data_IF_812260322055
#
_entry.id   IF_812260322055
#
_cell.length_a   1.000
_cell.length_b   1.000
_cell.length_c   1.000
_cell.angle_alpha   90.00
_cell.angle_beta   90.00
_cell.angle_gamma   90.00
#
_symmetry.space_group_name_H-M   'P 1'
#
loop_
_entity.id
_entity.type
_entity.pdbx_description
1 polymer ?
#
# COMPACT_ATOMS: atom_id res chain seq x y z
N UNK A 1 16.24 -4.36 -9.50
CA UNK A 1 14.92 -4.74 -10.19
C UNK A 1 14.74 -5.82 -11.20
N UNK A 2 15.56 -4.98 -12.57
CA UNK A 2 15.87 -5.89 -13.93
C UNK A 2 16.38 -7.78 -13.50
N UNK A 3 15.87 -8.67 -14.33
CA UNK A 3 16.14 -9.67 -14.60
C UNK A 3 15.81 -10.68 -15.93
N UNK A 4 16.61 -10.84 -16.28
CA UNK A 4 16.50 -10.92 -17.94
C UNK A 4 16.34 -12.35 -17.94
N UNK A 5 16.26 -13.35 -16.99
CA UNK A 5 15.47 -14.74 -17.20
C UNK A 5 14.33 -14.82 -17.30
N UNK A 6 13.71 -13.35 -16.55
CA UNK A 6 11.92 -13.01 -16.60
C UNK A 6 11.47 -12.25 -17.64
N UNK A 7 12.48 -11.65 -18.32
CA UNK A 7 12.25 -10.59 -19.14
C UNK A 7 13.15 -10.20 -20.09
N UNK A 8 13.32 -11.14 -21.03
CA UNK A 8 14.59 -11.29 -22.01
C UNK A 8 14.37 -10.06 -22.87
N UNK A 9 15.14 -9.08 -23.37
CA UNK A 9 15.19 -7.89 -23.83
C UNK A 9 14.58 -6.94 -23.65
N UNK A 10 13.85 -6.98 -22.29
CA UNK A 10 13.07 -5.79 -22.07
C UNK A 10 13.74 -5.29 -21.05
N UNK A 11 14.21 -3.84 -20.53
CA UNK A 11 14.91 -3.43 -19.31
C UNK A 11 13.86 -2.47 -18.66
N UNK A 12 14.05 -2.68 -17.26
CA UNK A 12 13.87 -1.87 -16.09
C UNK A 12 12.30 -1.76 -16.11
N UNK A 13 11.14 -0.82 -16.42
CA UNK A 13 10.39 -0.97 -16.27
C UNK A 13 9.10 -1.81 -17.08
N UNK A 14 9.31 -2.13 -18.71
CA UNK A 14 8.38 -2.82 -19.27
C UNK A 14 8.48 -4.39 -18.84
N UNK A 15 9.26 -4.55 -18.07
CA UNK A 15 9.80 -5.97 -17.84
C UNK A 15 8.68 -6.36 -16.70
N UNK A 16 7.87 -5.20 -15.81
CA UNK A 16 6.50 -5.53 -14.95
C UNK A 16 5.50 -5.03 -15.37
N UNK A 17 5.60 -3.90 -16.31
CA UNK A 17 4.32 -3.29 -15.94
C UNK A 17 3.84 -2.82 -18.02
N UNK A 18 3.02 -2.32 -18.56
CA UNK A 18 2.21 -2.20 -19.39
C UNK A 18 3.54 -0.96 -19.77
N UNK A 19 3.63 -1.25 -21.40
CA UNK A 19 4.35 0.69 -21.51
C UNK A 19 3.23 1.57 -21.44
N UNK A 20 3.92 2.82 -21.18
CA UNK A 20 2.97 4.23 -20.54
C UNK A 20 2.27 4.67 -21.71
N UNK A 21 2.47 4.35 -23.12
CA UNK A 21 2.24 5.21 -24.42
C UNK A 21 2.27 3.72 -25.71
N UNK A 22 1.85 3.81 -26.54
CA UNK A 22 1.42 3.16 -27.97
C UNK A 22 2.12 4.07 -28.69
N UNK A 23 2.34 5.44 -28.76
CA UNK A 23 3.10 5.91 -29.20
C UNK A 23 4.77 5.79 -29.22
N UNK A 24 5.16 5.96 -30.70
CA UNK A 24 6.58 5.87 -31.07
C UNK A 24 7.15 7.11 -31.92
N UNK A 25 8.63 7.69 -31.06
CA UNK A 25 9.45 8.75 -31.36
C UNK A 25 9.96 7.90 -32.41
N UNK A 26 9.87 8.83 -33.47
CA UNK A 26 10.71 8.63 -34.74
C UNK A 26 10.89 9.79 -35.45
N UNK A 27 11.32 10.16 -36.76
CA UNK A 27 12.04 11.14 -37.51
C UNK A 27 10.49 11.68 -38.31
N UNK A 28 9.70 10.64 -38.41
CA UNK A 28 8.39 10.93 -38.94
C UNK A 28 7.18 11.25 -38.15
N UNK A 29 7.25 11.03 -37.18
CA UNK A 29 6.27 11.19 -35.65
C UNK A 29 6.18 12.79 -35.28
N UNK A 30 4.58 12.87 -35.30
CA UNK A 30 3.76 14.50 -34.85
C UNK A 30 4.66 14.60 -33.80
N UNK A 31 5.42 13.73 -32.65
CA UNK A 31 5.83 13.85 -31.13
C UNK A 31 6.60 14.67 -31.04
N UNK A 32 6.01 16.19 -30.14
CA UNK A 32 7.88 16.69 -29.96
C UNK A 32 8.25 16.34 -28.68
N UNK A 33 9.03 15.94 -28.72
CA UNK A 33 9.98 15.30 -27.60
C UNK A 33 10.82 16.52 -26.61
N UNK A 34 9.95 16.88 -25.18
CA UNK A 34 10.68 18.23 -24.82
C UNK A 34 11.21 17.43 -23.62
N UNK A 35 12.65 17.62 -23.41
CA UNK A 35 13.54 17.50 -22.28
C UNK A 35 13.01 18.18 -21.19
N UNK A 36 13.12 18.21 -19.53
CA UNK A 36 12.86 19.09 -18.41
C UNK A 36 13.52 19.89 -18.49
N UNK A 37 14.90 19.99 -19.02
CA UNK A 37 15.64 21.29 -19.26
C UNK A 37 15.06 22.08 -19.96
N UNK A 38 14.44 21.62 -21.21
CA UNK A 38 14.14 22.62 -22.05
C UNK A 38 12.60 22.96 -22.19
N UNK A 39 12.27 22.49 -21.13
CA UNK A 39 10.85 23.44 -20.73
C UNK A 39 10.91 24.28 -19.84
N UNK A 40 12.29 25.26 -19.78
CA UNK A 40 13.14 26.08 -19.03
C UNK A 40 12.54 25.77 -17.50
N UNK A 41 12.58 27.27 -16.56
CA UNK A 41 11.52 27.01 -15.12
C UNK A 41 10.45 27.01 -15.89
N UNK A 42 9.76 25.73 -16.18
CA UNK A 42 8.25 25.37 -16.34
C UNK A 42 7.82 26.26 -15.28
N UNK A 43 7.43 27.26 -15.12
CA UNK A 43 6.43 27.62 -14.71
C UNK A 43 5.43 26.65 -14.91
N UNK A 44 4.51 25.20 -13.65
CA UNK A 44 3.80 24.89 -14.01
C UNK A 44 2.42 25.78 -13.99
N UNK A 45 1.69 25.87 -15.32
CA UNK A 45 0.68 26.26 -14.50
C UNK A 45 -0.25 26.21 -13.42
N UNK A 46 -1.50 26.61 -13.36
CA UNK A 46 -2.34 26.28 -12.04
C UNK A 46 -2.09 24.72 -11.37
N UNK A 47 -1.33 23.89 -12.17
CA UNK A 47 -0.99 23.04 -11.62
C UNK A 47 0.14 22.52 -10.77
N UNK A 48 -0.47 22.62 -9.54
CA UNK A 48 0.41 22.35 -8.93
C UNK A 48 0.29 21.06 -8.22
N UNK A 49 1.01 20.60 -7.11
CA UNK A 49 1.35 19.41 -6.10
C UNK A 49 -0.78 19.38 -5.78
N UNK A 50 -1.56 20.23 -5.54
CA UNK A 50 -2.61 20.14 -5.12
C UNK A 50 -3.82 19.96 -5.41
N UNK A 51 -3.18 20.50 -7.13
CA UNK A 51 -4.45 21.07 -8.48
C UNK A 51 -4.96 19.48 -8.48
N UNK A 52 -6.53 19.88 -8.44
CA UNK A 52 -7.37 18.65 -8.39
C UNK A 52 -8.27 19.77 -10.34
N UNK A 53 -8.34 18.91 -11.49
CA UNK A 53 -9.12 19.45 -12.41
C UNK A 53 -10.54 19.82 -12.07
N UNK A 54 -10.87 20.80 -12.47
CA UNK A 54 -12.40 21.26 -12.50
C UNK A 54 -13.10 20.06 -13.11
N UNK A 55 -13.42 19.09 -13.71
CA UNK A 55 -14.14 18.59 -14.09
C UNK A 55 -14.69 17.35 -13.41
N UNK A 56 -13.37 17.04 -12.55
CA UNK A 56 -13.50 16.06 -11.48
C UNK A 56 -14.33 16.83 -10.06
N UNK A 57 -14.43 18.02 -9.65
CA UNK A 57 -14.77 18.28 -8.42
C UNK A 57 -15.84 17.99 -8.20
N UNK A 58 -17.34 18.10 -8.85
CA UNK A 58 -18.48 17.47 -8.74
C UNK A 58 -18.37 16.26 -8.68
N UNK A 59 -18.09 14.71 -9.04
CA UNK A 59 -17.84 13.67 -8.48
C UNK A 59 -17.14 13.45 -7.75
N UNK A 60 -16.53 14.21 -7.24
CA UNK A 60 -15.45 14.19 -6.26
C UNK A 60 -16.48 14.31 -5.11
N UNK A 61 -17.16 15.73 -4.53
CA UNK A 61 -18.09 16.15 -3.65
C UNK A 61 -19.01 15.24 -3.89
N UNK A 62 -19.72 14.83 -4.95
CA UNK A 62 -20.94 13.19 -4.70
C UNK A 62 -20.71 11.94 -4.56
N UNK A 63 -19.72 11.72 -4.74
CA UNK A 63 -19.83 10.22 -5.05
C UNK A 63 -18.61 9.98 -4.55
N UNK A 64 -17.60 10.27 -4.53
CA UNK A 64 -16.05 9.69 -4.19
C UNK A 64 -15.83 8.76 -3.32
N UNK A 65 -16.85 9.37 -2.00
CA UNK A 65 -16.32 9.02 -0.64
C UNK A 65 -15.24 9.78 0.24
N UNK A 66 -14.28 10.18 -1.02
CA UNK A 66 -13.10 11.11 -0.75
C UNK A 66 -13.70 12.38 -0.10
N UNK A 67 -12.70 12.58 1.03
CA UNK A 67 -12.50 13.41 2.05
C UNK A 67 -12.21 14.73 0.78
N UNK A 68 -12.95 16.32 0.93
CA UNK A 68 -12.43 17.36 0.14
C UNK A 68 -10.77 17.42 0.10
N UNK A 69 -10.27 17.51 1.81
CA UNK A 69 -8.94 17.69 1.58
C UNK A 69 -8.24 17.18 1.12
N UNK A 70 -8.02 15.46 0.49
CA UNK A 70 -7.63 14.41 -0.10
C UNK A 70 -7.69 14.28 -1.20
N UNK A 71 -9.08 15.39 -2.18
CA UNK A 71 -8.76 15.42 -3.19
C UNK A 71 -7.65 15.24 -4.70
N UNK A 72 -6.76 16.08 -4.11
CA UNK A 72 -5.69 16.15 -4.39
C UNK A 72 -4.92 14.58 -4.74
N UNK A 73 -4.92 13.82 -3.58
CA UNK A 73 -4.44 12.69 -3.54
C UNK A 73 -5.00 11.36 -3.97
N UNK A 74 -7.02 11.55 -4.20
CA UNK A 74 -7.14 10.71 -5.79
C UNK A 74 -6.53 11.09 -6.90
N UNK A 75 -6.39 12.41 -6.86
CA UNK A 75 -5.94 12.34 -8.13
C UNK A 75 -4.69 12.22 -8.97
N UNK A 76 -3.68 12.30 -7.89
CA UNK A 76 -2.34 11.60 -8.14
C UNK A 76 -2.65 9.95 -7.93
N UNK A 77 -3.64 9.18 -7.75
CA UNK A 77 -3.70 8.13 -7.09
C UNK A 77 -3.83 7.55 -8.78
N UNK A 78 -4.81 8.44 -9.49
CA UNK A 78 -4.76 7.89 -10.82
C UNK A 78 -3.75 8.07 -12.14
N UNK A 79 -2.86 8.67 -11.80
CA UNK A 79 -1.49 8.77 -12.18
C UNK A 79 -0.60 7.34 -11.90
N UNK A 80 -1.09 6.92 -10.92
CA UNK A 80 0.07 6.33 -9.71
C UNK A 80 -0.85 4.75 -10.62
N UNK A 81 -2.36 4.71 -10.64
CA UNK A 81 -2.96 3.37 -10.79
C UNK A 81 -2.66 3.58 -12.93
N UNK A 82 -2.78 4.12 -13.53
CA UNK A 82 -2.07 4.05 -15.00
C UNK A 82 -0.86 3.56 -14.98
N UNK A 83 0.34 4.10 -14.30
CA UNK A 83 1.31 3.49 -14.29
C UNK A 83 2.00 1.70 -13.71
N UNK A 84 1.21 1.84 -12.61
CA UNK A 84 1.77 0.53 -12.22
C UNK A 84 0.60 -0.41 -13.36
N UNK A 85 0.23 -0.29 -13.78
CA UNK A 85 -0.82 -1.53 -14.84
C UNK A 85 -0.10 -2.64 -14.95
N UNK A 86 -0.12 -4.10 -14.77
CA UNK A 86 0.75 -4.98 -14.74
C UNK A 86 0.55 -5.63 -16.32
N UNK A 87 1.76 -6.16 -16.83
CA UNK A 87 1.72 -6.58 -18.28
C UNK A 87 1.32 -8.10 -18.49
N UNK A 88 1.02 -8.71 -18.95
CA UNK A 88 0.55 -10.08 -18.98
C UNK A 88 1.54 -11.02 -18.25
N UNK A 89 2.84 -10.99 -18.30
CA UNK A 89 3.30 -11.67 -18.06
C UNK A 89 3.94 -11.54 -16.34
N UNK A 90 4.20 -10.32 -16.21
CA UNK A 90 3.76 -10.12 -14.55
C UNK A 90 2.32 -10.69 -13.84
N UNK A 91 1.30 -10.66 -14.46
CA UNK A 91 -0.10 -11.38 -13.98
C UNK A 91 0.07 -12.49 -13.95
N UNK A 92 0.60 -13.13 -14.61
CA UNK A 92 0.57 -15.39 -15.00
C UNK A 92 1.52 -15.27 -13.69
N UNK A 93 2.69 -14.56 -13.32
CA UNK A 93 3.89 -14.72 -12.62
C UNK A 93 3.24 -14.34 -11.07
N UNK A 94 2.25 -13.55 -10.92
CA UNK A 94 2.00 -13.43 -9.59
C UNK A 94 0.84 -14.36 -9.26
N UNK A 95 -0.16 -14.64 -10.17
CA UNK A 95 -1.13 -16.03 -10.28
C UNK A 95 -0.33 -17.14 -9.54
N UNK A 96 0.62 -17.64 -10.18
CA UNK A 96 1.41 -18.62 -9.48
C UNK A 96 2.11 -18.66 -9.02
N UNK A 97 2.67 -17.45 -8.28
CA UNK A 97 3.34 -17.17 -6.82
C UNK A 97 2.58 -17.07 -5.92
N UNK A 98 1.03 -16.93 -6.30
CA UNK A 98 0.10 -16.66 -4.82
C UNK A 98 -0.31 -18.13 -4.48
N UNK A 99 -0.60 -19.07 -5.17
CA UNK A 99 -1.02 -20.90 -4.92
C UNK A 99 0.51 -21.21 -4.40
N UNK A 100 1.88 -20.60 -4.92
CA UNK A 100 2.92 -20.67 -4.35
C UNK A 100 3.40 -20.54 -2.56
N UNK A 101 2.99 -19.55 -2.51
CA UNK A 101 3.60 -18.27 -1.27
C UNK A 101 2.38 -17.79 -0.33
N UNK A 102 0.99 -17.85 -0.77
CA UNK A 102 -0.14 -17.33 -0.01
C UNK A 102 -0.19 -18.52 1.54
N UNK A 103 -0.17 -18.12 2.20
CA UNK A 103 -0.84 -18.76 3.61
C UNK A 103 -1.37 -18.52 4.25
N UNK A 104 -2.64 -19.24 4.95
CA UNK A 104 -3.23 -19.02 6.03
C UNK A 104 -2.73 -19.47 7.36
N UNK A 105 -2.81 -18.81 8.51
CA UNK A 105 -2.81 -19.81 9.69
C UNK A 105 -4.34 -19.78 10.54
N UNK A 106 -4.68 -20.78 10.57
CA UNK A 106 -6.50 -20.42 11.08
C UNK A 106 -6.02 -19.97 12.47
N UNK A 107 -7.44 -19.75 13.12
CA UNK A 107 -7.66 -19.30 14.13
C UNK A 107 -7.89 -20.93 14.98
N UNK A 108 -7.17 -20.76 16.17
CA UNK A 108 -7.12 -21.69 16.76
C UNK A 108 -6.42 -23.15 16.69
N UNK A 109 -5.77 -23.36 15.59
CA UNK A 109 -5.28 -24.11 15.06
C UNK A 109 -3.26 -23.70 14.79
N UNK A 110 -2.87 -24.44 15.10
CA UNK A 110 -0.95 -24.28 14.86
C UNK A 110 -0.17 -24.64 13.54
N UNK A 111 -1.09 -25.52 12.51
CA UNK A 111 -1.20 -25.33 10.97
C UNK A 111 -1.10 -24.20 10.34
N UNK A 112 -0.07 -23.80 9.00
CA UNK A 112 -0.82 -22.89 8.24
C UNK A 112 -1.05 -24.09 6.54
N UNK A 113 -1.68 -23.56 5.76
CA UNK A 113 -2.56 -23.79 4.74
C UNK A 113 -2.73 -23.33 3.69
N UNK A 114 -2.80 -23.57 2.29
CA UNK A 114 -2.67 -22.72 1.40
C UNK A 114 -3.93 -22.15 1.33
N UNK A 115 -3.89 -21.12 0.71
CA UNK A 115 -5.31 -20.31 0.52
C UNK A 115 -5.30 -18.95 -0.49
N UNK A 116 -6.28 -19.33 -1.43
CA UNK A 116 -6.26 -19.26 -2.74
C UNK A 116 -6.92 -17.34 -2.59
N UNK A 117 -7.64 -17.02 -1.83
CA UNK A 117 -7.82 -15.32 -1.24
C UNK A 117 -8.30 -14.98 -0.15
N UNK A 118 -7.96 -13.62 0.21
CA UNK A 118 -8.07 -12.67 1.44
C UNK A 118 -9.59 -13.27 1.14
N UNK A 119 -9.84 -13.61 2.65
CA UNK A 119 -11.42 -13.91 3.25
C UNK A 119 -11.81 -12.21 3.55
N UNK A 120 -13.31 -11.82 3.24
CA UNK A 120 -13.62 -10.41 3.38
C UNK A 120 -13.87 -10.18 4.96
N UNK A 121 -13.30 -8.72 5.01
CA UNK A 121 -13.03 -8.37 6.68
C UNK A 121 -11.80 -8.19 6.74
N UNK A 122 -11.02 -8.89 5.88
CA UNK A 122 -9.80 -8.82 6.36
C UNK A 122 -8.66 -7.67 6.50
N UNK A 123 -8.02 -7.52 6.97
CA UNK A 123 -7.06 -5.80 7.73
C UNK A 123 -5.64 -6.36 6.98
N UNK A 124 -5.60 -5.32 6.02
CA UNK A 124 -4.20 -5.74 5.61
C UNK A 124 -3.34 -5.07 6.57
N UNK A 125 -2.06 -5.39 7.23
CA UNK A 125 -0.57 -4.32 7.74
C UNK A 125 0.11 -4.68 7.06
N UNK A 126 0.78 -3.69 6.93
CA UNK A 126 2.57 -3.19 6.45
C UNK A 126 3.27 -3.23 7.22
N UNK A 127 3.84 -3.97 8.34
CA UNK A 127 4.95 -3.36 8.96
C UNK A 127 6.30 -3.00 7.82
N UNK A 128 6.53 -1.96 8.50
CA UNK A 128 7.50 -1.41 7.85
C UNK A 128 8.75 -1.08 8.76
N UNK A 129 9.89 -2.43 8.41
CA UNK A 129 11.12 -2.58 9.44
C UNK A 129 12.48 -2.49 8.72
N UNK A 130 13.72 -3.14 9.16
CA UNK A 130 14.61 -3.47 7.89
C UNK A 130 15.32 -2.07 8.16
N UNK A 131 16.23 -1.35 6.61
CA UNK A 131 16.82 -0.28 6.54
C UNK A 131 16.32 1.15 6.61
N UNK A 132 15.24 0.49 6.81
CA UNK A 132 14.18 1.98 7.29
C UNK A 132 14.25 2.24 8.13
N UNK A 133 15.24 1.96 9.26
CA UNK A 133 15.54 2.83 10.12
C UNK A 133 16.10 3.80 10.73
N UNK A 134 17.01 3.92 9.46
CA UNK A 134 17.25 5.50 8.77
C UNK A 134 16.75 7.05 8.91
N UNK A 135 15.37 6.16 8.31
CA UNK A 135 14.28 7.12 7.58
C UNK A 135 13.50 7.59 8.04
N UNK A 136 13.16 6.50 9.35
CA UNK A 136 12.08 6.60 10.32
C UNK A 136 12.14 5.73 11.57
N UNK A 137 11.11 6.11 12.69
CA UNK A 137 11.61 5.29 13.63
C UNK A 137 10.63 3.91 13.33
N UNK A 138 11.23 2.39 13.65
CA UNK A 138 10.36 1.46 13.54
C UNK A 138 9.21 1.49 14.91
N UNK A 139 8.19 1.07 14.45
CA UNK A 139 7.38 0.94 14.95
C UNK A 139 6.74 -0.70 15.48
N UNK A 140 6.88 -1.04 16.97
CA UNK A 140 6.87 -2.43 17.44
C UNK A 140 5.05 -2.93 16.75
N UNK A 141 4.85 -4.21 16.41
CA UNK A 141 4.17 -4.79 15.64
C UNK A 141 2.82 -4.14 16.99
N UNK A 142 2.76 -4.33 17.76
CA UNK A 142 1.83 -4.52 19.00
C UNK A 142 1.09 -3.06 18.70
N UNK A 143 1.57 -1.78 18.55
CA UNK A 143 1.20 -0.81 17.74
C UNK A 143 0.05 -0.99 16.42
N UNK A 144 0.33 -1.77 15.21
CA UNK A 144 -0.15 -1.62 14.30
C UNK A 144 -1.79 -2.90 14.93
N UNK A 145 -1.60 -3.98 15.96
CA UNK A 145 -2.39 -4.76 16.90
C UNK A 145 -3.49 -3.79 17.10
N UNK A 146 -2.98 -3.02 18.18
CA UNK A 146 -3.93 -1.90 18.91
C UNK A 146 -5.07 -1.54 17.81
N UNK A 147 -4.44 -0.83 17.15
CA UNK A 147 -5.42 -0.13 16.04
C UNK A 147 -6.27 -1.30 15.43
N UNK A 148 -6.09 -2.71 15.14
CA UNK A 148 -6.67 -3.34 14.20
C UNK A 148 -7.57 -4.44 14.92
N UNK A 149 -7.12 -4.56 16.41
CA UNK A 149 -8.25 -4.68 17.69
C UNK A 149 -9.46 -3.91 17.54
N UNK A 150 -8.95 -2.06 17.36
CA UNK A 150 -10.37 -1.32 17.55
C UNK A 150 -10.70 -1.98 16.35
N UNK A 151 -10.54 -1.51 15.14
CA UNK A 151 -11.60 -1.98 14.01
C UNK A 151 -12.53 -3.37 14.03
N UNK A 152 -11.89 -4.15 14.33
CA UNK A 152 -12.55 -5.89 14.83
C UNK A 152 -13.58 -5.76 16.39
N UNK A 153 -13.40 -4.59 17.13
CA UNK A 153 -14.72 -4.48 18.01
C UNK A 153 -15.19 -3.53 17.51
N UNK A 154 -15.44 -2.56 16.52
CA UNK A 154 -16.60 -2.02 15.62
C UNK A 154 -16.15 -0.69 15.84
N UNK A 155 -14.74 -0.13 16.78
CA UNK A 155 -15.00 1.27 17.00
C UNK A 155 -14.68 1.95 15.91
N UNK A 156 -15.78 2.84 15.84
CA UNK A 156 -16.05 3.61 14.89
C UNK A 156 -15.47 4.93 14.93
N UNK A 157 -14.43 5.44 16.36
CA UNK A 157 -13.72 6.96 16.85
C UNK A 157 -12.59 6.43 16.34
N UNK A 158 -12.28 5.47 15.40
CA UNK A 158 -10.87 4.80 14.69
C UNK A 158 -10.60 6.02 13.66
N UNK A 159 -9.67 6.94 13.71
CA UNK A 159 -9.16 8.25 12.90
C UNK A 159 -8.82 7.42 11.36
N UNK A 160 -9.53 7.32 10.65
CA UNK A 160 -9.16 6.95 9.00
C UNK A 160 -8.61 8.63 8.79
N UNK A 161 -7.51 8.68 9.08
CA UNK A 161 -6.39 9.87 7.90
C UNK A 161 -7.15 11.06 9.41
N UNK A 162 -6.36 11.16 10.25
CA UNK A 162 -6.51 11.92 11.10
C UNK A 162 -7.70 12.93 11.32
N UNK A 163 -7.56 13.41 12.58
CA UNK A 163 -8.70 14.50 13.28
C UNK A 163 -8.54 15.97 12.59
N UNK A 164 -7.37 16.38 12.25
CA UNK A 164 -7.27 17.60 12.22
C UNK A 164 -7.84 17.99 10.34
N UNK A 165 -8.25 16.69 10.02
CA UNK A 165 -8.49 16.75 8.66
C UNK A 165 -10.07 16.99 8.96
N UNK A 166 -10.62 16.10 9.79
CA UNK A 166 -12.25 15.45 10.38
C UNK A 166 -13.44 16.42 10.66
N UNK A 167 -12.57 18.26 9.97
CA UNK A 167 -13.72 19.14 9.83
C UNK A 167 -15.14 18.60 8.51
N UNK A 168 -15.31 17.43 8.04
CA UNK A 168 -15.66 17.08 7.27
C UNK A 168 -16.70 16.16 8.03
N UNK A 169 -18.13 15.73 8.56
CA UNK A 169 -19.14 15.17 8.71
C UNK A 169 -18.91 13.66 8.51
N UNK A 170 -18.12 13.13 7.18
CA UNK A 170 -17.92 11.68 6.71
C UNK A 170 -17.42 10.63 7.93
N UNK A 171 -17.76 10.48 9.37
CA UNK A 171 -17.84 9.13 10.07
C UNK A 171 -17.47 8.32 8.60
N UNK A 172 -16.68 7.16 8.48
CA UNK A 172 -16.67 6.48 7.54
C UNK A 172 -17.82 4.95 8.53
N UNK A 173 -18.58 4.67 7.93
CA UNK A 173 -19.62 4.11 7.92
C UNK A 173 -19.25 2.50 7.54
N UNK A 174 -18.89 1.47 8.19
CA UNK A 174 -18.25 0.46 7.91
C UNK A 174 -19.66 -0.01 9.15
N UNK A 175 -19.93 -1.45 8.87
CA UNK A 175 -21.19 -2.71 9.60
C UNK A 175 -20.07 -2.82 10.85
N UNK A 176 -20.50 -2.69 11.83
CA UNK A 176 -20.06 -2.99 13.56
C UNK A 176 -19.26 -3.99 13.62
N UNK A 177 -19.78 -5.31 12.80
CA UNK A 177 -19.30 -6.56 12.60
C UNK A 177 -18.24 -6.62 11.11
N UNK A 178 -18.15 -5.66 10.42
CA UNK A 178 -17.00 -5.92 8.95
C UNK A 178 -15.67 -6.45 9.47
N UNK A 179 -15.44 -6.49 10.41
CA UNK A 179 -13.75 -6.74 10.74
C UNK A 179 -13.82 -7.93 12.06
N UNK A 180 -15.35 -7.93 12.82
CA UNK A 180 -15.32 -8.87 13.79
C UNK A 180 -14.77 -10.58 13.42
N UNK A 181 -14.57 -10.53 11.94
CA UNK A 181 -14.04 -11.99 11.85
C UNK A 181 -12.73 -12.38 12.09
N UNK A 182 -11.86 -11.13 12.76
CA UNK A 182 -10.58 -10.76 13.22
C UNK A 182 -9.70 -11.65 12.35
N UNK A 183 -9.48 -11.34 10.71
CA UNK A 183 -8.59 -11.89 9.67
C UNK A 183 -7.53 -10.54 9.18
N UNK A 184 -6.59 -11.13 9.39
CA UNK A 184 -5.48 -10.23 9.25
C UNK A 184 -4.48 -10.77 7.73
N UNK A 185 -3.71 -9.72 7.03
CA UNK A 185 -2.90 -10.19 6.21
C UNK A 185 -2.12 -9.48 6.57
N UNK A 186 -0.83 -9.69 6.64
CA UNK A 186 0.82 -9.07 6.87
C UNK A 186 1.51 -9.23 5.98
N UNK A 187 1.99 -7.88 5.47
CA UNK A 187 3.21 -7.93 4.48
C UNK A 187 4.27 -6.85 5.79
N UNK A 188 5.53 -7.81 5.38
CA UNK A 188 6.83 -7.67 6.16
C UNK A 188 8.26 -7.74 5.73
N UNK A 189 9.08 -7.19 6.16
CA UNK A 189 10.42 -7.61 5.53
C UNK A 189 10.72 -8.57 6.75
N UNK A 190 10.26 -8.37 8.29
CA UNK A 190 11.22 -8.86 9.16
C UNK A 190 10.19 -10.18 9.81
N UNK A 191 10.90 -11.13 9.68
CA UNK A 191 10.34 -12.22 10.57
C UNK A 191 10.14 -12.45 11.70
N UNK A 192 10.38 -12.03 12.55
CA UNK A 192 9.61 -11.60 13.95
C UNK A 192 8.31 -11.10 13.89
N UNK A 193 8.11 -10.04 13.41
CA UNK A 193 6.53 -9.78 12.84
C UNK A 193 5.80 -11.12 12.50
N UNK A 194 6.49 -12.25 11.34
CA UNK A 194 5.48 -13.22 11.31
C UNK A 194 5.34 -14.24 12.04
N UNK A 195 6.23 -14.13 12.98
CA UNK A 195 6.15 -15.06 14.71
C UNK A 195 4.93 -14.26 15.51
N UNK A 196 5.35 -13.15 15.73
CA UNK A 196 4.41 -12.53 17.04
C UNK A 196 2.69 -12.22 16.17
N UNK A 197 2.80 -12.51 14.95
CA UNK A 197 1.46 -12.23 14.67
C UNK A 197 1.11 -13.76 14.92
N UNK A 198 1.71 -15.02 13.94
CA UNK A 198 1.21 -16.14 14.11
C UNK A 198 1.29 -16.52 15.30
N UNK A 199 1.83 -16.59 16.55
CA UNK A 199 1.00 -16.32 17.58
C UNK A 199 -0.52 -16.02 18.39
N UNK A 200 -0.90 -14.91 17.64
CA UNK A 200 -1.78 -14.73 17.06
C UNK A 200 -2.95 -15.45 17.38
N UNK A 201 -2.79 -16.11 16.49
CA UNK A 201 -3.71 -17.63 16.12
C UNK A 201 -4.09 -18.29 16.81
N UNK A 202 -3.23 -18.54 17.76
CA UNK A 202 -3.26 -19.47 19.02
C UNK A 202 -3.59 -18.65 20.35
N UNK A 203 -4.14 -17.66 20.32
CA UNK A 203 -4.29 -16.76 21.56
C UNK A 203 -5.48 -17.18 22.04
N UNK A 204 -5.79 -17.26 23.72
CA UNK A 204 -6.84 -17.83 24.08
C UNK A 204 -8.15 -16.48 24.05
N UNK A 205 -9.45 -17.19 24.55
CA UNK A 205 -10.03 -16.01 25.33
C UNK A 205 -10.74 -15.03 24.20
N UNK A 206 -10.90 -15.53 22.63
CA UNK A 206 -11.57 -14.54 21.60
C UNK A 206 -10.81 -13.70 21.45
N UNK A 207 -9.62 -13.93 21.38
CA UNK A 207 -8.51 -12.77 21.14
C UNK A 207 -7.96 -13.34 19.66
N UNK A 208 -8.27 -14.64 19.58
CA UNK A 208 -7.61 -15.13 18.10
C UNK A 208 -7.59 -14.74 16.47
N UNK A 209 -6.97 -14.73 15.90
CA UNK A 209 -6.67 -13.87 14.47
C UNK A 209 -6.48 -15.17 13.35
N UNK A 210 -7.12 -14.82 12.46
CA UNK A 210 -6.48 -15.61 11.40
C UNK A 210 -5.73 -14.51 10.46
N UNK A 211 -4.43 -15.77 10.04
CA UNK A 211 -3.20 -14.69 9.78
C UNK A 211 -2.67 -15.39 8.96
N UNK A 212 -3.10 -14.47 7.69
CA UNK A 212 -2.49 -14.36 6.26
C UNK A 212 -1.15 -14.02 6.14
N UNK A 213 -0.27 -14.54 5.28
CA UNK A 213 0.56 -13.86 4.97
C UNK A 213 1.91 -14.54 3.66
N UNK A 214 2.65 -14.33 3.29
CA UNK A 214 3.23 -14.60 2.12
C UNK A 214 4.29 -15.65 2.41
N UNK A 215 4.64 -16.90 2.21
CA UNK A 215 6.22 -17.81 2.32
C UNK A 215 7.33 -17.26 1.85
N UNK A 216 7.96 -16.34 3.00
CA UNK A 216 8.90 -15.30 1.89
C UNK A 216 10.26 -15.36 2.96
N UNK A 217 11.10 -15.78 2.30
CA UNK A 217 12.98 -15.88 3.28
C UNK A 217 13.33 -14.56 3.43
N UNK A 218 12.01 -14.46 5.05
CA UNK A 218 12.73 -12.91 5.63
C UNK A 218 13.70 -12.07 6.06
N UNK A 219 14.48 -11.62 5.94
CA UNK A 219 15.72 -11.44 6.85
C UNK A 219 16.02 -10.39 8.10
N UNK A 220 14.58 -9.16 7.47
CA UNK A 220 14.71 -7.70 7.85
C UNK A 220 16.23 -7.11 7.47
N UNK A 221 16.55 -7.39 6.80
CA UNK A 221 18.14 -6.73 5.89
C UNK A 221 17.78 -5.59 4.86
N UNK A 222 18.45 -4.92 4.54
CA UNK A 222 18.32 -3.99 3.71
C UNK A 222 18.31 -4.48 1.96
N UNK A 223 17.65 -3.50 1.15
CA UNK A 223 16.66 -3.56 0.03
C UNK A 223 18.10 -4.58 -0.79
N UNK A 224 19.49 -3.94 -0.92
CA UNK A 224 20.55 -4.37 -1.33
C UNK A 224 20.86 -6.17 -0.90
N UNK A 225 21.02 -6.28 0.30
CA UNK A 225 20.96 -7.57 0.40
C UNK A 225 20.12 -8.63 0.23
N UNK A 226 18.79 -8.08 0.80
CA UNK A 226 17.65 -9.14 0.28
C UNK A 226 17.50 -9.56 -1.45
N UNK A 227 17.94 -8.51 -2.25
CA UNK A 227 18.31 -9.02 -3.50
C UNK A 227 19.44 -9.79 -4.07
N UNK A 228 20.42 -9.59 -3.02
CA UNK A 228 21.64 -10.84 -3.20
C UNK A 228 21.44 -11.89 -2.99
N UNK A 229 20.75 -11.84 -2.28
CA UNK A 229 20.04 -13.48 -1.87
C UNK A 229 18.95 -14.18 -2.78
N UNK A 230 18.10 -13.47 -2.63
CA UNK A 230 16.47 -13.75 -3.53
C UNK A 230 16.71 -13.64 -4.94
N UNK A 231 17.55 -13.10 -5.41
CA UNK A 231 17.66 -12.29 -6.73
C UNK A 231 16.66 -10.66 -6.78
N UNK A 232 16.76 -10.05 -8.00
CA UNK A 232 16.44 -9.04 -8.45
C UNK A 232 14.79 -9.38 -8.68
N UNK A 233 14.27 -10.51 -9.92
CA UNK A 233 13.09 -11.02 -10.21
C UNK A 233 12.62 -11.27 -9.18
N UNK A 234 12.60 -12.25 -7.73
CA UNK A 234 11.83 -12.40 -7.17
C UNK A 234 11.31 -11.74 -6.10
N UNK A 235 12.50 -11.04 -5.94
CA UNK A 235 11.96 -9.99 -4.60
C UNK A 235 10.99 -8.88 -5.31
N UNK A 236 11.15 -8.62 -6.20
CA UNK A 236 10.18 -7.65 -7.33
C UNK A 236 9.00 -8.45 -7.13
N UNK A 237 9.08 -9.54 -7.82
CA UNK A 237 7.50 -10.75 -7.80
C UNK A 237 6.72 -10.60 -6.48
N UNK A 238 7.82 -10.92 -5.34
CA UNK A 238 7.39 -11.35 -4.41
C UNK A 238 6.85 -9.66 -3.38
N UNK A 239 7.31 -8.69 -3.71
CA UNK A 239 6.49 -7.33 -2.92
C UNK A 239 5.82 -6.84 -3.98
N UNK A 240 5.34 -7.04 -5.40
CA UNK A 240 3.74 -7.11 -6.14
C UNK A 240 2.84 -7.84 -5.74
N UNK A 241 3.10 -8.91 -5.47
CA UNK A 241 2.61 -9.96 -4.91
C UNK A 241 1.58 -9.35 -3.65
N UNK A 242 2.46 -8.85 -2.57
CA UNK A 242 2.46 -8.02 -1.58
C UNK A 242 1.44 -7.10 -1.81
N UNK A 243 1.59 -6.41 -2.88
CA UNK A 243 0.52 -5.08 -2.95
C UNK A 243 -0.51 -5.72 -3.29
N UNK A 244 -0.66 -6.53 -4.46
CA UNK A 244 -1.90 -7.01 -4.69
C UNK A 244 -2.97 -7.38 -3.99
N UNK A 245 -2.29 -8.41 -2.52
CA UNK A 245 -3.06 -8.68 -1.54
C UNK A 245 -3.46 -7.92 -0.67
N UNK A 246 -2.43 -7.10 -0.14
CA UNK A 246 -2.79 -5.67 0.45
C UNK A 246 -4.07 -4.66 -0.03
N UNK A 247 -4.22 -5.06 -1.36
CA UNK A 247 -5.25 -4.43 -1.70
C UNK A 247 -6.64 -4.89 -1.99
N UNK A 248 -6.54 -6.33 -2.01
CA UNK A 248 -7.57 -7.24 -1.71
C UNK A 248 -8.69 -7.14 -0.26
N UNK A 249 -7.69 -6.43 1.07
CA UNK A 249 -8.37 -6.20 2.33
C UNK A 249 -9.15 -4.88 2.30
N UNK A 250 -10.16 -5.27 3.03
CA UNK A 250 -11.19 -4.06 3.78
C UNK A 250 -10.98 -3.34 4.49
N UNK A 251 -9.67 -3.14 5.17
CA UNK A 251 -8.94 -2.02 5.97
C UNK A 251 -7.74 -2.35 5.81
N UNK A 252 -6.73 -1.07 6.24
CA UNK A 252 -5.46 -1.06 6.22
C UNK A 252 -4.87 -0.51 7.27
N UNK A 253 -4.08 -0.86 8.03
CA UNK A 253 -3.40 -0.43 9.13
C UNK A 253 -1.51 -0.43 8.81
N UNK A 254 -1.30 0.75 8.55
CA UNK A 254 -0.42 1.13 8.05
C UNK A 254 0.50 2.59 8.62
N UNK A 255 2.01 2.99 8.32
CA UNK A 255 2.57 4.59 8.20
C UNK A 255 2.66 5.23 6.92
N UNK A 256 2.27 5.90 6.93
CA UNK A 256 2.20 7.20 5.64
C UNK A 256 3.93 7.59 5.68
N UNK A 257 4.54 7.25 6.38
CA UNK A 257 6.11 7.16 6.21
C UNK A 257 6.57 6.45 5.10
N UNK A 258 6.03 5.37 5.69
CA UNK A 258 6.68 4.20 4.19
C UNK A 258 5.48 4.47 2.79
N UNK A 259 6.47 4.75 1.70
CA UNK A 259 6.28 4.98 0.53
C UNK A 259 5.78 3.64 -0.10
N UNK A 260 5.85 2.38 0.33
CA UNK A 260 4.90 1.11 -0.06
C UNK A 260 3.40 1.73 0.73
N UNK A 261 3.53 2.34 1.54
CA UNK A 261 2.20 2.41 2.77
C UNK A 261 1.21 3.19 1.78
N UNK A 262 2.03 4.66 1.27
CA UNK A 262 1.79 5.50 0.26
C UNK A 262 1.29 4.84 -0.99
N UNK A 263 1.80 3.43 -1.88
CA UNK A 263 1.35 3.07 -2.51
C UNK A 263 0.17 2.38 -2.80
N UNK A 264 -0.11 1.68 -1.52
CA UNK A 264 -0.96 0.93 -1.22
C UNK A 264 -2.27 1.74 -0.91
N UNK A 265 -2.35 3.20 -0.54
CA UNK A 265 -3.66 4.11 -0.57
C UNK A 265 -3.79 4.55 -1.52
N UNK A 266 -3.03 5.10 -2.51
CA UNK A 266 -3.22 5.48 -3.59
C UNK A 266 -3.78 4.20 -4.29
N UNK A 267 -3.72 3.33 -4.85
CA UNK A 267 -4.30 2.03 -5.34
C UNK A 267 -5.33 1.30 -4.60
N UNK A 268 -5.48 1.49 -3.52
CA UNK A 268 -6.83 1.00 -2.79
C UNK A 268 -8.10 1.97 -3.65
N UNK A 269 -7.76 3.06 -3.49
CA UNK A 269 -8.48 3.79 -3.81
C UNK A 269 -9.01 4.34 -4.88
N UNK A 270 -8.56 3.76 -6.57
CA UNK A 270 -8.39 3.75 -8.12
C UNK A 270 -8.81 1.75 -8.00
N UNK A 271 -7.27 1.01 -8.17
CA UNK A 271 -7.40 -0.33 -8.32
C UNK A 271 -8.62 -1.12 -7.47
N UNK A 272 -8.35 -0.78 -6.26
CA UNK A 272 -9.01 -1.72 -5.17
C UNK A 272 -10.17 -0.94 -5.16
N UNK A 273 -10.77 0.37 -5.50
CA UNK A 273 -11.95 0.71 -5.38
C UNK A 273 -12.68 1.20 -4.37
N UNK A 274 -11.75 0.84 -2.97
CA UNK A 274 -12.08 1.13 -1.70
C UNK A 274 -11.78 2.75 -0.81
N UNK A 275 -12.07 3.76 -1.93
CA UNK A 275 -11.51 4.84 -1.20
C UNK A 275 -11.96 5.34 -0.11
N UNK A 276 -13.73 4.92 0.44
CA UNK A 276 -14.38 4.60 1.48
C UNK A 276 -13.81 4.16 2.32
N UNK A 277 -12.80 2.51 2.31
CA UNK A 277 -12.49 1.86 3.58
C UNK A 277 -12.00 2.43 4.23
N UNK A 278 -11.42 1.68 5.89
CA UNK A 278 -11.03 2.40 7.16
C UNK A 278 -9.41 2.35 6.25
N UNK A 279 -8.65 3.62 6.39
CA UNK A 279 -6.94 3.32 6.71
C UNK A 279 -6.46 3.81 7.36
N UNK A 280 -5.70 3.04 8.41
CA UNK A 280 -5.55 3.67 9.81
C UNK A 280 -3.81 4.16 9.45
N UNK A 281 -3.53 5.48 9.63
CA UNK A 281 -2.37 5.49 9.74
C UNK A 281 -1.58 5.80 11.36
N UNK A 282 -0.17 4.54 11.88
CA UNK A 282 -0.06 4.48 12.94
C UNK A 282 1.35 5.65 12.68
N UNK A 283 1.41 6.39 14.12
CA UNK A 283 2.64 7.16 14.20
C UNK A 283 2.97 7.06 15.75
N UNK A 284 4.00 7.67 15.72
CA UNK A 284 5.04 8.07 17.24
C UNK A 284 3.96 8.89 18.05
N UNK A 285 3.69 8.93 18.83
CA UNK A 285 3.57 9.38 20.08
C UNK A 285 4.14 10.26 21.23
N UNK A 286 4.02 11.14 20.80
CA UNK A 286 4.82 12.62 21.80
C UNK A 286 6.55 12.88 21.64
N UNK A 287 6.76 13.94 20.34
CA UNK A 287 7.36 14.98 20.45
C UNK A 287 7.21 15.93 19.27
N UNK A 288 7.38 17.10 19.65
CA UNK A 288 7.11 18.01 18.61
C UNK A 288 6.94 18.04 17.50
N UNK A 289 5.97 19.00 16.96
CA UNK A 289 6.04 19.85 15.51
C UNK A 289 6.68 20.13 14.52
N UNK A 290 8.32 19.47 14.89
CA UNK A 290 9.36 19.94 14.34
C UNK A 290 10.33 18.73 13.73
N UNK A 291 9.58 17.36 14.02
CA UNK A 291 10.59 16.26 13.23
C UNK A 291 9.54 15.33 13.35
N UNK A 292 9.32 13.93 11.94
CA UNK A 292 8.54 14.10 12.19
C UNK A 292 7.36 14.60 11.29
N UNK A 293 6.94 14.50 9.87
CA UNK A 293 6.23 14.65 9.17
C UNK A 293 4.68 14.57 9.73
N UNK A 294 4.09 15.92 10.18
CA UNK A 294 2.80 15.85 10.63
C UNK A 294 1.45 14.89 9.93
N UNK A 295 0.43 14.57 9.65
CA UNK A 295 -0.09 13.53 9.26
C UNK A 295 -0.98 15.14 8.02
N UNK A 296 -0.95 14.84 6.87
CA UNK A 296 -1.66 15.79 5.75
C UNK A 296 -1.13 17.16 6.36
N UNK A 297 -0.12 17.80 6.72
CA UNK A 297 0.89 18.07 6.26
C UNK A 297 1.08 17.83 4.88
N UNK A 298 0.10 18.90 3.76
CA UNK A 298 0.83 19.35 2.48
C UNK A 298 1.87 18.58 2.07
N UNK A 299 3.03 19.55 2.85
CA UNK A 299 3.99 18.83 2.86
C UNK A 299 4.19 17.37 2.31
N UNK A 300 4.08 16.00 3.24
CA UNK A 300 4.67 14.80 3.95
C UNK A 300 3.95 14.07 2.74
N UNK A 301 2.48 14.41 2.05
CA UNK A 301 2.30 13.51 1.40
C UNK A 301 2.68 13.87 -0.28
N UNK A 302 3.67 14.67 -0.03
CA UNK A 302 4.72 15.80 -1.60
C UNK A 302 6.00 15.51 -0.99
N UNK A 303 6.67 14.95 -0.02
CA UNK A 303 8.44 14.90 0.64
C UNK A 303 8.92 14.26 -0.58
N UNK A 304 8.78 13.20 -1.00
CA UNK A 304 9.06 12.44 -2.17
C UNK A 304 8.77 12.24 -3.90
N UNK A 305 8.54 13.09 -4.13
CA UNK A 305 8.85 13.43 -5.85
C UNK A 305 9.12 14.67 -5.80
#
# INVERSE_FOLDING_TARGET
WYDGRHCPGRVSWECWFQPLSSCREGPESDTLVVQPEQLGRFRPGNFTRHYVPEVFQEMLRRCSGVKRELHFHWWHAQSTAYIVRFNAGTRRLLDTLRDKLLRVRPKASPGSSKLQALSPGTIAMHVRHGDKAAEMQLLPFARYMREARRLASGDRAVRVLESDLADGDSVFSFPDNAFGSRAMFISTEDPLVIEEAAALAEARDGESWDVMFTLENRTNAGVAAMRGERGNGRATLESLLNLELALEADAWVCTLLSNWCQLIDELRMTVGGKASAPFVNIRQEGRHRRQGCPAFDRRCYISWR
#
